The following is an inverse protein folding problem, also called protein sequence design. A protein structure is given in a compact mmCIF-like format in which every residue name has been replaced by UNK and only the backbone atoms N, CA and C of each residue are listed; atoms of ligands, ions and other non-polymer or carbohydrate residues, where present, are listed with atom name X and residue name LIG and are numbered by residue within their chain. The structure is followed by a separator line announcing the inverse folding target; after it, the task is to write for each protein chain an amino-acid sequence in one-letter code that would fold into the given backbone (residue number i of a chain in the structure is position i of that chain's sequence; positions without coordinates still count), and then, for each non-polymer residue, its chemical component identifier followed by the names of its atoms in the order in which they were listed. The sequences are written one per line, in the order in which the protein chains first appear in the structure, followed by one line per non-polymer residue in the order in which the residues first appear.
data_IF_530591682482
#
_entry.id   IF_530591682482
#
_cell.length_a   1.000
_cell.length_b   1.000
_cell.length_c   1.000
_cell.angle_alpha   90.00
_cell.angle_beta   90.00
_cell.angle_gamma   90.00
#
_symmetry.space_group_name_H-M   'P 1'
#
loop_
_entity.id
_entity.type
_entity.pdbx_description
1 polymer ?
#
# COMPACT_ATOMS: atom_id res chain seq x y z
N UNK A 1 -11.78 -15.58 -7.36
CA UNK A 1 -11.96 -14.99 -5.80
C UNK A 1 -10.51 -15.00 -5.42
N UNK A 2 -10.07 -13.75 -4.42
CA UNK A 2 -9.19 -13.31 -3.52
C UNK A 2 -8.99 -14.32 -2.93
N UNK A 3 -8.22 -15.24 -2.36
CA UNK A 3 -8.10 -15.82 -1.33
C UNK A 3 -7.81 -15.27 0.28
N UNK A 4 -9.23 -15.49 1.25
CA UNK A 4 -9.06 -15.47 2.11
C UNK A 4 -7.52 -15.14 3.14
N UNK A 5 -6.89 -13.81 3.38
CA UNK A 5 -5.77 -14.18 3.95
C UNK A 5 -5.60 -14.09 5.27
N UNK A 6 -6.94 -14.36 6.17
CA UNK A 6 -7.23 -14.36 7.78
C UNK A 6 -6.66 -13.11 8.14
N UNK A 7 -6.61 -12.00 7.54
CA UNK A 7 -5.81 -10.75 8.21
C UNK A 7 -7.44 -10.28 8.91
N UNK A 8 -7.02 -10.32 10.13
CA UNK A 8 -8.47 -10.00 11.13
C UNK A 8 -8.16 -8.58 11.77
N UNK A 9 -8.83 -7.75 12.06
CA UNK A 9 -8.91 -6.44 12.68
C UNK A 9 -7.93 -6.51 13.88
N UNK A 10 -6.78 -5.90 14.79
CA UNK A 10 -5.88 -5.80 15.47
C UNK A 10 -6.66 -6.04 16.70
N UNK A 11 -6.40 -6.96 18.08
CA UNK A 11 -7.08 -7.09 19.03
C UNK A 11 -6.59 -5.92 19.81
N UNK A 12 -7.23 -4.60 20.38
CA UNK A 12 -6.72 -3.81 20.78
C UNK A 12 -6.13 -4.42 22.08
N UNK A 13 -7.33 -5.36 22.97
CA UNK A 13 -6.82 -5.92 24.43
C UNK A 13 -5.56 -6.48 24.14
N UNK A 14 -4.85 -7.21 22.95
CA UNK A 14 -3.56 -7.13 23.16
C UNK A 14 -2.38 -6.35 22.79
N UNK A 15 -2.65 -5.75 21.87
CA UNK A 15 -2.25 -4.49 21.45
C UNK A 15 -1.47 -3.58 22.84
N UNK A 16 -2.34 -3.01 23.68
CA UNK A 16 -2.58 -1.98 24.57
C UNK A 16 -1.64 -3.04 26.53
N UNK A 17 -1.15 -4.39 25.91
CA UNK A 17 -0.87 -4.95 27.36
C UNK A 17 0.62 -4.47 27.80
N UNK A 18 1.17 -3.28 26.57
CA UNK A 18 2.31 -2.85 26.83
C UNK A 18 2.19 -1.36 26.42
N UNK A 19 2.47 -0.60 27.15
CA UNK A 19 2.66 1.11 27.07
C UNK A 19 4.28 0.97 27.18
N UNK A 20 4.63 1.76 26.12
CA UNK A 20 6.24 2.47 26.37
C UNK A 20 6.87 3.74 25.99
N UNK A 21 7.64 4.32 26.82
CA UNK A 21 7.92 5.50 26.49
C UNK A 21 8.33 5.83 25.13
N UNK A 22 7.85 7.01 24.65
CA UNK A 22 8.52 7.44 23.46
C UNK A 22 9.55 8.31 24.46
N UNK A 23 10.87 7.51 23.50
CA UNK A 23 12.35 8.14 24.03
C UNK A 23 13.01 9.31 22.89
N UNK A 24 12.03 9.26 22.04
CA UNK A 24 12.98 10.73 20.87
C UNK A 24 11.53 11.33 19.84
N UNK A 25 10.19 12.21 21.25
CA UNK A 25 8.96 12.65 20.52
C UNK A 25 9.65 13.66 19.56
N UNK A 26 10.43 14.55 19.13
CA UNK A 26 10.87 15.42 18.23
C UNK A 26 11.17 14.51 17.01
N UNK A 27 11.79 13.60 16.80
CA UNK A 27 12.64 12.78 15.71
C UNK A 27 11.69 13.02 14.63
N UNK A 28 12.14 13.75 13.25
CA UNK A 28 11.27 13.50 12.56
C UNK A 28 11.88 11.93 11.73
N UNK A 29 10.10 11.55 11.28
CA UNK A 29 10.30 10.19 11.09
C UNK A 29 9.64 10.23 9.65
N UNK A 30 9.83 9.58 8.81
CA UNK A 30 9.45 9.18 7.15
C UNK A 30 8.90 7.66 7.58
N UNK A 31 7.84 7.02 7.55
CA UNK A 31 7.28 6.22 7.36
C UNK A 31 7.17 5.42 5.70
N UNK A 32 8.14 4.35 5.63
CA UNK A 32 8.37 4.18 4.20
C UNK A 32 7.20 3.20 4.03
N UNK A 33 6.79 2.63 4.81
CA UNK A 33 5.88 1.11 4.38
C UNK A 33 4.49 0.98 5.06
N UNK A 34 3.12 1.81 4.59
CA UNK A 34 1.90 1.18 5.64
C UNK A 34 0.93 1.07 4.13
N UNK A 35 -0.02 0.23 4.24
CA UNK A 35 -1.18 0.15 3.24
C UNK A 35 -2.41 0.43 3.88
N UNK A 36 -3.43 0.57 2.78
CA UNK A 36 -4.57 1.47 3.02
C UNK A 36 -5.73 0.37 2.12
N UNK A 37 -6.54 -0.41 3.42
CA UNK A 37 -7.66 -1.20 2.56
C UNK A 37 -9.19 -1.22 3.36
N UNK A 38 -9.90 -1.74 2.86
CA UNK A 38 -11.23 -2.35 3.10
C UNK A 38 -11.60 -3.92 2.63
N UNK A 39 -11.16 -4.83 3.67
CA UNK A 39 -11.25 -6.16 3.83
C UNK A 39 -12.07 -6.82 5.16
N UNK A 40 -12.48 -8.09 4.68
CA UNK A 40 -13.73 -8.52 5.72
C UNK A 40 -13.85 -8.08 6.57
N UNK A 41 -14.31 -6.97 6.77
CA UNK A 41 -14.89 -5.79 7.54
C UNK A 41 -14.22 -4.74 8.84
N UNK A 42 -12.54 -5.30 8.29
CA UNK A 42 -11.61 -4.56 8.73
C UNK A 42 -11.89 -3.23 7.72
N UNK A 43 -12.22 -1.83 8.30
CA UNK A 43 -11.67 -0.70 7.52
C UNK A 43 -10.34 -0.31 8.24
N UNK A 44 -9.18 0.42 7.07
CA UNK A 44 -8.16 0.50 7.50
C UNK A 44 -7.50 1.45 6.74
N UNK A 45 -8.15 2.90 6.24
CA UNK A 45 -8.19 4.60 5.38
C UNK A 45 -7.62 5.46 6.28
N UNK A 46 -7.48 6.69 5.67
CA UNK A 46 -7.55 7.88 6.25
C UNK A 46 -7.22 7.83 7.74
N UNK A 47 -8.88 8.06 7.74
CA UNK A 47 -9.25 8.13 9.50
C UNK A 47 -8.48 7.10 10.22
N UNK A 48 -8.21 5.82 9.94
CA UNK A 48 -7.93 4.96 11.03
C UNK A 48 -6.22 5.46 10.80
N UNK A 49 -5.66 5.43 10.08
CA UNK A 49 -3.79 5.86 9.50
C UNK A 49 -3.83 7.13 10.79
N UNK A 50 -4.39 7.98 10.60
CA UNK A 50 -4.69 8.96 10.77
C UNK A 50 -4.51 9.08 12.67
N UNK A 51 -5.20 8.45 13.17
CA UNK A 51 -4.95 7.86 14.39
C UNK A 51 -3.56 7.51 15.15
N UNK A 52 -2.85 6.43 14.02
CA UNK A 52 -1.44 5.69 14.36
C UNK A 52 -0.81 7.16 14.09
N UNK A 53 -0.94 7.78 13.07
CA UNK A 53 0.54 8.75 12.84
C UNK A 53 0.09 10.05 14.11
N UNK A 54 -0.93 9.47 14.83
CA UNK A 54 -1.00 11.06 15.63
C UNK A 54 -0.86 10.10 17.74
N UNK A 55 -0.17 9.04 17.32
CA UNK A 55 0.07 8.30 18.22
C UNK A 55 1.76 8.77 19.65
N UNK A 56 1.81 10.04 18.96
CA UNK A 56 2.76 10.75 19.90
C UNK A 56 4.56 10.60 19.17
N UNK A 57 4.31 10.13 18.19
CA UNK A 57 5.74 10.22 17.16
C UNK A 57 5.45 11.32 16.03
N UNK A 58 6.69 11.94 15.89
CA UNK A 58 6.93 13.11 15.05
C UNK A 58 6.84 12.50 13.35
N UNK A 59 6.06 11.60 13.11
CA UNK A 59 5.89 11.09 11.39
C UNK A 59 5.48 12.18 10.60
N UNK A 60 6.69 13.10 9.81
CA UNK A 60 6.22 14.07 8.69
C UNK A 60 5.95 13.59 7.80
N UNK A 61 5.93 12.29 6.92
CA UNK A 61 5.53 11.92 6.00
C UNK A 61 5.28 10.10 6.05
N UNK A 62 4.37 9.62 4.82
CA UNK A 62 4.60 7.99 4.52
C UNK A 62 4.88 7.52 3.15
N UNK A 63 4.82 7.02 3.12
CA UNK A 63 4.89 6.16 1.76
C UNK A 63 4.13 5.12 2.05
N UNK A 64 3.46 5.03 0.66
CA UNK A 64 2.02 3.70 0.42
C UNK A 64 2.65 2.77 -0.33
N UNK A 65 2.50 1.47 0.12
CA UNK A 65 2.77 0.36 -0.79
C UNK A 65 1.93 -0.42 -1.18
N UNK A 66 1.72 -0.56 -2.42
CA UNK A 66 1.27 -1.16 -3.07
C UNK A 66 0.13 -3.02 -2.14
N UNK A 67 -1.04 -2.89 -2.27
CA UNK A 67 -1.64 -4.20 -1.54
C UNK A 67 -2.42 -5.19 -2.09
N UNK A 68 -3.00 -4.86 -3.59
CA UNK A 68 -4.17 -5.17 -4.37
C UNK A 68 -5.45 -4.47 -4.13
N UNK A 69 -5.53 -3.32 -3.31
CA UNK A 69 -6.45 -2.80 -2.99
C UNK A 69 -7.24 -1.66 -4.01
N UNK A 70 -8.62 -1.97 -4.03
CA UNK A 70 -9.29 -1.17 -4.98
C UNK A 70 -9.09 -0.95 -6.25
N UNK A 71 -9.04 -2.60 -6.76
CA UNK A 71 -8.42 -2.71 -8.16
C UNK A 71 -9.57 -2.38 -9.61
N UNK A 72 -9.42 -1.53 -10.50
CA UNK A 72 -10.62 -1.88 -11.42
C UNK A 72 -11.02 -3.06 -11.52
N UNK A 73 -12.63 -3.01 -11.46
CA UNK A 73 -13.35 -4.59 -12.24
C UNK A 73 -13.41 -4.68 -13.09
N UNK A 74 -13.62 -3.41 -14.32
CA UNK A 74 -13.37 -3.36 -15.41
C UNK A 74 -12.42 -2.81 -16.31
N UNK A 75 -12.18 -3.77 -17.58
CA UNK A 75 -11.13 -3.31 -18.85
C UNK A 75 -10.09 -4.15 -18.50
N UNK A 76 -8.97 -3.50 -19.32
CA UNK A 76 -7.68 -4.59 -19.54
C UNK A 76 -6.96 -4.95 -18.34
N UNK A 77 -6.76 -6.61 -18.00
CA UNK A 77 -5.81 -7.14 -16.46
C UNK A 77 -4.94 -6.41 -16.16
N UNK A 78 -4.20 -5.83 -16.90
CA UNK A 78 -2.55 -5.03 -16.92
C UNK A 78 -3.13 -3.86 -16.35
N UNK A 79 -4.49 -3.39 -16.51
CA UNK A 79 -4.45 -1.31 -15.98
C UNK A 79 -5.39 -1.78 -14.66
N UNK A 80 -5.85 -3.03 -14.14
CA UNK A 80 -6.83 -2.90 -13.03
C UNK A 80 -6.30 -2.36 -11.79
N UNK A 81 -4.52 -2.18 -12.11
CA UNK A 81 -4.00 -1.32 -10.92
C UNK A 81 -3.70 0.02 -10.56
N UNK A 82 -4.12 0.64 -11.68
CA UNK A 82 -4.61 1.87 -11.79
C UNK A 82 -5.47 2.07 -11.21
N UNK A 83 -6.69 1.57 -10.58
CA UNK A 83 -7.84 2.06 -9.70
C UNK A 83 -7.35 2.16 -8.20
N UNK A 84 -6.26 1.06 -7.33
CA UNK A 84 -5.74 1.24 -6.20
C UNK A 84 -4.80 2.88 -6.54
N UNK A 85 -3.93 3.08 -7.55
CA UNK A 85 -3.03 4.67 -7.73
C UNK A 85 -4.00 5.82 -7.62
N UNK A 86 -5.24 5.47 -8.23
CA UNK A 86 -6.19 6.42 -8.05
C UNK A 86 -7.05 6.55 -6.72
N UNK A 87 -7.38 5.56 -5.87
CA UNK A 87 -7.52 5.60 -4.42
C UNK A 87 -6.80 6.01 -3.62
N UNK A 88 -5.29 5.76 -3.58
CA UNK A 88 -4.54 6.11 -3.01
C UNK A 88 -4.41 7.69 -2.81
N UNK A 89 -4.13 8.66 -4.26
CA UNK A 89 -4.05 9.80 -4.58
C UNK A 89 -5.58 9.96 -3.87
N UNK A 90 -7.04 9.73 -3.74
CA UNK A 90 -7.92 10.15 -3.02
C UNK A 90 -7.53 10.39 -1.45
N UNK A 91 -7.18 9.26 -1.12
CA UNK A 91 -6.77 9.35 0.62
C UNK A 91 -5.83 10.68 0.55
N UNK A 92 -4.85 10.82 -0.55
CA UNK A 92 -3.79 11.57 0.03
C UNK A 92 -4.71 13.09 -0.01
N UNK A 93 -5.93 13.25 -0.91
CA UNK A 93 -6.07 14.26 -0.89
C UNK A 93 -7.15 14.73 -0.12
N UNK A 94 -7.94 13.68 0.73
CA UNK A 94 -8.83 13.63 2.30
C UNK A 94 -7.81 14.21 3.31
N UNK A 95 -6.41 13.77 3.18
CA UNK A 95 -4.87 14.65 3.95
C UNK A 95 -5.23 16.20 4.24
N UNK A 96 -5.23 16.26 2.77
CA UNK A 96 -4.62 17.69 2.23
C UNK A 96 -5.30 18.61 2.50
N UNK A 97 -6.77 18.01 2.57
CA UNK A 97 -8.41 19.02 3.23
C UNK A 97 -8.10 19.30 4.58
N UNK A 98 -6.45 19.01 5.13
CA UNK A 98 -6.35 19.51 6.88
C UNK A 98 -7.14 18.98 8.01
N UNK A 99 -7.80 18.13 7.65
CA UNK A 99 -8.67 17.25 8.82
C UNK A 99 -8.07 16.23 9.50
N UNK A 100 -7.17 15.17 9.01
CA UNK A 100 -6.47 14.26 9.22
C UNK A 100 -4.80 14.72 9.80
N UNK A 101 -4.59 15.71 10.74
CA UNK A 101 -3.31 16.27 11.25
C UNK A 101 -2.02 16.70 10.17
N UNK A 102 -0.98 16.87 10.78
CA UNK A 102 -0.01 17.94 9.52
C UNK A 102 0.92 16.90 9.14
N UNK A 103 1.14 15.17 9.28
CA UNK A 103 1.60 14.21 8.37
C UNK A 103 1.19 14.53 6.88
N UNK A 104 2.27 14.48 5.85
CA UNK A 104 1.72 13.74 4.44
C UNK A 104 1.56 13.08 4.55
N UNK A 105 0.59 12.32 4.58
CA UNK A 105 0.19 10.83 4.44
C UNK A 105 0.15 10.60 3.31
N UNK A 106 0.65 9.37 2.89
CA UNK A 106 0.51 8.69 0.91
C UNK A 106 1.76 9.91 -0.10
N UNK A 107 2.37 10.64 0.71
CA UNK A 107 2.99 11.78 0.13
C UNK A 107 4.30 10.87 -1.29
N UNK A 108 4.23 9.83 -1.29
CA UNK A 108 4.59 8.86 -2.07
C UNK A 108 4.24 7.34 -2.26
N UNK A 109 4.20 6.46 -3.40
CA UNK A 109 3.32 5.51 -3.59
C UNK A 109 4.27 4.54 -4.73
N UNK A 110 4.04 3.07 -3.76
CA UNK A 110 5.01 2.26 -4.83
C UNK A 110 3.41 1.44 -5.33
N UNK A 111 3.27 0.93 -6.65
CA UNK A 111 1.91 0.79 -7.25
C UNK A 111 2.68 -0.75 -7.41
N UNK A 112 1.64 -1.42 -8.37
CA UNK A 112 1.74 -3.09 -8.77
C UNK A 112 1.61 -2.73 -10.68
N UNK A 113 2.52 -3.27 -11.04
CA UNK A 113 2.74 -3.86 -12.65
C UNK A 113 3.17 -4.63 -13.07
N UNK A 114 2.91 -5.39 -13.68
CA UNK A 114 2.84 -6.65 -14.18
C UNK A 114 4.14 -6.52 -15.18
N UNK A 115 5.53 -6.90 -14.08
CA UNK A 115 6.47 -6.95 -14.56
C UNK A 115 7.07 -7.92 -15.57
N UNK A 116 6.16 -9.13 -16.13
CA UNK A 116 6.43 -10.00 -17.15
C UNK A 116 6.12 -9.40 -18.17
N UNK A 117 5.45 -8.22 -18.65
CA UNK A 117 5.16 -7.48 -19.78
C UNK A 117 6.75 -6.87 -20.73
N UNK A 118 7.51 -7.06 -20.05
CA UNK A 118 9.08 -6.79 -20.50
C UNK A 118 9.08 -5.22 -20.47
N UNK A 119 9.11 -4.76 -21.77
CA UNK A 119 9.71 -3.21 -22.36
C UNK A 119 8.01 -2.54 -22.55
N UNK A 120 6.95 -3.47 -22.47
CA UNK A 120 5.74 -3.06 -22.91
C UNK A 120 5.41 -2.48 -21.56
N UNK A 121 5.57 -2.64 -20.39
CA UNK A 121 5.43 -1.65 -18.96
C UNK A 121 5.22 0.02 -19.71
N UNK A 122 6.27 0.68 -20.34
CA UNK A 122 6.07 1.60 -20.17
C UNK A 122 5.09 2.49 -19.99
N UNK A 123 3.79 2.68 -21.45
CA UNK A 123 2.92 3.19 -21.07
C UNK A 123 2.07 2.95 -19.95
N UNK A 124 2.13 1.64 -18.95
CA UNK A 124 1.16 1.49 -18.07
C UNK A 124 1.74 2.05 -17.00
N UNK A 125 3.22 2.23 -17.11
CA UNK A 125 4.27 3.33 -15.69
C UNK A 125 3.42 4.47 -16.34
N UNK A 126 3.50 5.20 -17.27
CA UNK A 126 3.04 6.70 -17.70
C UNK A 126 1.69 6.75 -17.27
N UNK A 127 0.89 5.92 -17.47
CA UNK A 127 -0.60 6.08 -16.82
C UNK A 127 -0.49 6.54 -15.07
N UNK A 128 0.12 5.25 -14.71
CA UNK A 128 0.22 5.03 -13.25
C UNK A 128 0.74 6.33 -12.60
N UNK A 129 2.16 7.74 -13.08
CA UNK A 129 2.19 8.41 -12.91
C UNK A 129 1.36 9.71 -13.12
N UNK A 130 0.60 9.77 -13.88
CA UNK A 130 -0.13 11.13 -14.59
C UNK A 130 -1.88 10.96 -13.16
N UNK A 131 -2.08 8.78 -13.06
CA UNK A 131 -3.32 8.72 -12.41
C UNK A 131 -2.85 9.78 -10.69
N UNK A 132 -1.23 9.61 -10.44
CA UNK A 132 -1.30 9.41 -8.84
C UNK A 132 -1.11 10.89 -8.48
N UNK A 133 -1.32 12.18 -9.40
CA UNK A 133 -0.33 13.32 -9.51
C UNK A 133 0.66 13.60 -8.77
N UNK A 134 1.07 12.85 -9.38
CA UNK A 134 2.79 13.04 -9.13
C UNK A 134 3.49 12.09 -8.03
N UNK A 135 2.78 10.99 -7.61
CA UNK A 135 3.21 10.69 -6.06
C UNK A 135 3.82 8.96 -6.46
N UNK A 136 3.21 8.37 -7.61
CA UNK A 136 3.82 7.71 -8.03
C UNK A 136 5.91 7.06 -8.11
N UNK A 137 6.41 6.65 -7.48
CA UNK A 137 7.50 6.82 -7.34
C UNK A 137 8.10 5.42 -7.78
N UNK A 138 7.59 4.39 -7.78
CA UNK A 138 8.11 2.68 -8.07
C UNK A 138 7.19 2.06 -7.96
N UNK A 139 7.78 1.09 -8.22
CA UNK A 139 6.97 -0.23 -8.35
C UNK A 139 7.41 -1.42 -7.57
N UNK A 140 6.72 -2.16 -6.97
CA UNK A 140 6.59 -3.36 -6.21
C UNK A 140 6.21 -4.46 -6.97
N UNK A 141 6.64 -5.73 -7.63
CA UNK A 141 6.03 -6.74 -7.66
C UNK A 141 6.40 -8.15 -7.11
N UNK A 142 6.05 -9.06 -6.63
CA UNK A 142 6.11 -9.65 -5.82
C UNK A 142 6.46 -11.07 -6.57
N UNK A 143 7.52 -11.14 -6.11
CA UNK A 143 8.38 -12.84 -6.67
C UNK A 143 8.73 -13.68 -5.37
N UNK A 144 7.66 -14.05 -4.69
CA UNK A 144 7.92 -15.02 -4.08
C UNK A 144 7.62 -16.47 -4.61
N UNK A 145 7.82 -17.15 -4.32
CA UNK A 145 7.29 -18.61 -4.82
C UNK A 145 7.84 -19.70 -4.15
N UNK A 146 7.16 -20.67 -3.96
CA UNK A 146 7.26 -22.09 -2.80
C UNK A 146 6.56 -23.61 -3.86
N UNK A 147 7.28 -24.76 -3.90
CA UNK A 147 6.82 -25.66 -4.31
C UNK A 147 5.17 -26.46 -2.88
N UNK A 148 5.79 -25.83 -1.78
CA UNK A 148 4.96 -26.01 -0.78
C UNK A 148 3.61 -25.48 -0.97
N UNK A 149 2.46 -26.63 -1.41
CA UNK A 149 1.14 -26.11 -1.37
C UNK A 149 0.27 -25.50 -0.34
N UNK A 150 0.84 -25.33 0.70
CA UNK A 150 0.86 -24.78 2.25
C UNK A 150 1.01 -23.09 2.12
N UNK A 151 2.24 -22.68 1.30
CA UNK A 151 2.75 -21.77 1.34
C UNK A 151 1.86 -20.82 0.06
N UNK A 152 1.69 -19.95 0.61
CA UNK A 152 0.92 -18.92 -0.69
C UNK A 152 1.50 -18.37 -1.80
N UNK A 153 1.72 -18.55 -2.82
CA UNK A 153 2.57 -18.21 -4.13
C UNK A 153 2.07 -17.14 -4.23
N UNK A 154 3.42 -15.89 -4.52
CA UNK A 154 2.60 -14.75 -5.01
C UNK A 154 2.89 -13.92 -6.16
N UNK A 155 4.54 -14.88 -6.74
CA UNK A 155 4.87 -14.83 -8.20
C UNK A 155 3.66 -15.79 -8.90
N UNK A 156 3.90 -15.46 -10.48
CA UNK A 156 2.93 -16.51 -11.28
C UNK A 156 3.49 -17.44 -12.06
N UNK A 157 4.92 -17.34 -11.38
CA UNK A 157 5.75 -18.61 -12.17
C UNK A 157 6.62 -18.70 -11.33
N UNK A 158 7.31 -19.99 -11.22
CA UNK A 158 8.55 -20.40 -10.13
C UNK A 158 9.77 -19.86 -10.85
N UNK A 159 9.68 -19.69 -12.38
CA UNK A 159 11.01 -19.37 -12.70
C UNK A 159 10.82 -17.53 -13.31
N UNK A 160 10.02 -17.04 -12.97
CA UNK A 160 9.93 -15.65 -13.26
C UNK A 160 10.90 -14.86 -13.04
N UNK A 161 11.88 -14.91 -11.95
CA UNK A 161 13.23 -14.38 -12.23
C UNK A 161 14.13 -14.76 -13.22
N UNK A 162 14.52 -16.17 -13.65
CA UNK A 162 15.28 -16.62 -14.55
C UNK A 162 15.25 -16.84 -15.71
N UNK A 163 14.07 -17.12 -16.46
CA UNK A 163 13.27 -17.32 -17.21
C UNK A 163 13.57 -15.62 -18.21
N UNK A 164 13.88 -15.88 -19.39
CA UNK A 164 14.22 -14.85 -20.28
C UNK A 164 12.89 -14.73 -21.57
#
# INVERSE_FOLDING_TARGET
MAANTGQTSPDDGWLNKVEEEILEPDLAIIDPHHHLWLRNGYTYLMPELAVDLGSGHNVVATVYAECHSMYRQNGPEAEKSLGETEFVRGQAAMRAAGQFGATRACDVMFGNVDMTLGADIKPLLERHMDASGGRFHGVRYSTGWDADDAIHNVAPDPHMLVDK
#
